data_IF_956780690576
#
_entry.id   IF_956780690576
#
_cell.length_a   1.000
_cell.length_b   1.000
_cell.length_c   1.000
_cell.angle_alpha   90.00
_cell.angle_beta   90.00
_cell.angle_gamma   90.00
#
_symmetry.space_group_name_H-M   'P 1'
#
loop_
_entity.id
_entity.type
_entity.pdbx_description
1 polymer ?
#
# COMPACT_ATOMS: atom_id res chain seq x y z
N UNK A 1 9.69 4.99 11.39
CA UNK A 1 10.86 5.15 10.63
C UNK A 1 9.88 6.82 9.51
N UNK A 2 10.95 8.01 9.30
CA UNK A 2 10.71 8.81 8.40
C UNK A 2 10.87 8.58 7.16
N UNK A 3 10.44 7.95 5.85
CA UNK A 3 11.38 7.85 4.39
C UNK A 3 11.47 8.73 3.50
N UNK A 4 10.91 9.98 4.20
CA UNK A 4 10.82 11.09 3.28
C UNK A 4 12.09 11.81 3.31
N UNK A 5 13.10 11.44 4.52
CA UNK A 5 14.46 11.86 5.12
C UNK A 5 15.27 10.80 4.40
N UNK A 6 15.34 9.49 4.55
CA UNK A 6 15.98 7.97 3.80
C UNK A 6 16.88 8.39 2.01
N UNK A 7 17.90 8.23 2.55
CA UNK A 7 18.53 7.93 0.62
C UNK A 7 17.85 6.22 0.32
N UNK A 8 17.28 7.21 -0.96
CA UNK A 8 16.59 6.28 -2.02
C UNK A 8 17.06 5.19 -2.39
N UNK A 9 18.28 4.90 -2.55
CA UNK A 9 19.89 4.45 -3.26
C UNK A 9 19.65 3.08 -2.40
N UNK A 10 20.04 3.48 -1.31
CA UNK A 10 20.58 2.50 -0.52
C UNK A 10 19.68 1.68 1.23
N UNK A 11 18.94 2.71 1.20
CA UNK A 11 17.40 2.54 2.39
C UNK A 11 16.67 1.65 1.66
N UNK A 12 16.44 0.46 2.37
CA UNK A 12 15.25 -0.50 2.24
C UNK A 12 13.89 -0.69 2.92
N UNK A 13 12.86 0.44 2.10
CA UNK A 13 11.85 0.40 3.57
C UNK A 13 11.34 -0.91 3.86
N UNK A 14 11.29 -1.99 2.96
CA UNK A 14 10.45 -2.97 3.35
C UNK A 14 11.13 -3.91 4.62
N UNK A 15 12.07 -3.32 5.07
CA UNK A 15 11.97 -4.11 6.80
C UNK A 15 11.40 -3.43 7.69
N UNK A 16 11.06 -1.62 7.39
CA UNK A 16 9.99 -1.12 8.42
C UNK A 16 8.70 -1.52 8.17
N UNK A 17 8.57 -2.47 6.90
CA UNK A 17 6.97 -2.61 7.17
C UNK A 17 7.02 -4.03 7.85
N UNK A 18 7.74 -4.71 7.64
CA UNK A 18 8.44 -6.14 8.08
C UNK A 18 8.35 -5.77 9.69
N UNK A 19 8.96 -4.61 10.39
CA UNK A 19 8.57 -4.54 11.99
C UNK A 19 7.62 -3.89 11.81
N UNK A 20 6.78 -3.35 11.24
CA UNK A 20 5.59 -2.93 11.38
C UNK A 20 4.34 -3.87 11.28
N UNK A 21 4.72 -4.93 10.56
CA UNK A 21 4.29 -6.17 10.35
C UNK A 21 4.15 -7.35 11.81
N UNK A 22 5.09 -6.86 13.06
CA UNK A 22 5.21 -8.16 13.54
C UNK A 22 4.55 -7.33 14.97
N UNK A 23 4.64 -5.72 15.05
CA UNK A 23 3.62 -5.35 15.57
C UNK A 23 2.48 -5.81 15.66
N UNK A 24 1.68 -6.22 14.45
CA UNK A 24 -0.01 -6.58 14.51
C UNK A 24 0.02 -7.92 15.14
N UNK A 25 -0.86 -8.20 15.80
CA UNK A 25 -1.50 -9.44 16.68
C UNK A 25 -1.50 -10.81 16.38
N UNK A 26 -1.88 -10.25 14.77
CA UNK A 26 -2.49 -11.07 14.02
C UNK A 26 -1.59 -11.04 12.53
N UNK A 27 -1.43 -12.20 11.67
CA UNK A 27 -1.13 -12.31 10.46
C UNK A 27 -1.92 -11.16 9.45
N UNK A 28 -0.81 -10.23 8.72
CA UNK A 28 -1.10 -9.13 7.88
C UNK A 28 -0.77 -9.91 6.45
N UNK A 29 -2.34 -9.68 5.93
CA UNK A 29 -2.02 -10.34 4.39
C UNK A 29 -2.49 -9.33 3.48
N UNK A 30 -2.64 -7.71 3.67
CA UNK A 30 -3.11 -6.84 2.88
C UNK A 30 -2.23 -5.53 3.61
N UNK A 31 -1.72 -4.69 2.40
CA UNK A 31 -1.03 -3.31 2.86
C UNK A 31 -1.74 -2.79 1.78
N UNK A 32 -2.71 -1.34 2.48
CA UNK A 32 -3.67 -0.24 1.77
C UNK A 32 -2.39 1.07 1.86
N UNK A 33 -1.78 1.13 0.64
CA UNK A 33 -1.00 2.08 0.47
C UNK A 33 -1.95 3.89 -0.05
N UNK A 34 -2.20 4.96 0.51
CA UNK A 34 -2.37 6.20 -0.23
C UNK A 34 -1.51 6.30 -1.41
N UNK A 35 -1.58 7.38 -2.72
CA UNK A 35 -0.99 7.41 -3.94
C UNK A 35 0.42 7.81 -3.20
N UNK A 36 0.01 9.06 -2.43
CA UNK A 36 1.38 9.74 -2.21
C UNK A 36 2.49 8.73 -1.31
N UNK A 37 1.98 7.76 -0.54
CA UNK A 37 2.51 6.98 0.47
C UNK A 37 3.46 5.63 -0.81
N UNK A 38 2.22 5.09 -1.77
CA UNK A 38 2.82 4.70 -2.53
C UNK A 38 3.83 4.78 -3.29
N UNK A 39 3.52 6.49 -3.91
CA UNK A 39 4.56 7.32 -4.97
C UNK A 39 5.80 6.93 -3.89
N UNK A 40 5.87 7.28 -2.99
CA UNK A 40 7.31 7.09 -2.09
C UNK A 40 7.99 6.15 -1.80
N UNK A 41 7.68 5.09 -1.66
CA UNK A 41 7.83 3.59 -1.35
C UNK A 41 8.60 3.12 -2.80
N UNK A 42 7.76 2.61 -3.88
CA UNK A 42 8.25 2.78 -4.75
C UNK A 42 9.70 3.62 -5.53
N UNK A 43 10.14 4.64 -4.80
CA UNK A 43 10.86 5.33 -4.88
C UNK A 43 12.30 5.09 -5.01
N UNK A 44 11.99 4.35 -3.68
CA UNK A 44 13.28 3.49 -3.38
C UNK A 44 13.71 2.46 -4.39
N UNK A 45 15.57 2.33 -4.31
CA UNK A 45 15.85 1.61 -5.57
C UNK A 45 15.63 -0.13 -5.32
N UNK A 46 15.77 -0.44 -3.54
CA UNK A 46 15.09 -1.72 -3.31
C UNK A 46 13.64 -2.20 -3.75
N UNK A 47 13.35 -1.18 -3.66
CA UNK A 47 11.73 -1.75 -3.93
C UNK A 47 11.61 -1.85 -5.49
N UNK A 48 12.28 -0.94 -6.03
CA UNK A 48 11.55 -1.05 -7.54
C UNK A 48 12.54 -2.37 -8.19
N UNK A 49 14.07 -3.17 -7.86
CA UNK A 49 14.55 -3.76 -7.89
C UNK A 49 13.97 -5.25 -7.54
N UNK A 50 12.77 -5.15 -6.63
CA UNK A 50 12.19 -6.19 -5.69
C UNK A 50 10.75 -6.56 -6.79
N UNK A 51 10.08 -5.05 -6.72
CA UNK A 51 9.37 -5.11 -7.81
C UNK A 51 9.15 -5.60 -9.29
N UNK A 52 10.64 -5.28 -9.96
CA UNK A 52 10.94 -5.23 -11.25
C UNK A 52 11.31 -7.38 -11.48
N UNK A 53 11.97 -7.66 -10.46
CA UNK A 53 12.63 -9.44 -10.70
C UNK A 53 11.02 -9.98 -10.28
N UNK A 54 10.20 -9.79 -9.85
CA UNK A 54 9.01 -10.15 -9.54
C UNK A 54 7.73 -10.48 -11.26
N UNK A 55 8.04 -9.70 -12.25
CA UNK A 55 6.98 -9.40 -13.21
C UNK A 55 7.59 -10.45 -14.11
N UNK A 56 8.89 -11.35 -13.95
CA UNK A 56 9.19 -12.59 -14.25
C UNK A 56 8.64 -13.77 -13.99
N UNK A 57 7.71 -13.63 -12.79
CA UNK A 57 7.55 -14.95 -12.05
C UNK A 57 5.96 -14.77 -11.67
N UNK A 58 5.12 -15.72 -12.26
CA UNK A 58 3.87 -15.88 -12.08
C UNK A 58 3.25 -14.91 -10.68
N UNK A 59 3.60 -13.37 -10.56
CA UNK A 59 2.79 -12.97 -10.28
C UNK A 59 2.28 -11.43 -10.99
N UNK A 60 0.89 -11.26 -11.25
CA UNK A 60 0.72 -10.05 -12.16
C UNK A 60 0.79 -8.99 -11.61
N UNK A 61 2.01 -8.32 -11.93
CA UNK A 61 1.97 -7.04 -10.74
C UNK A 61 1.38 -5.94 -12.37
N UNK A 62 0.29 -5.74 -11.49
CA UNK A 62 -0.65 -4.74 -13.00
C UNK A 62 0.16 -3.53 -12.31
N UNK A 63 0.62 -3.28 -13.68
CA UNK A 63 1.58 -1.90 -13.89
C UNK A 63 0.77 -0.75 -14.31
N UNK A 64 -0.45 -1.26 -14.88
CA UNK A 64 -1.53 -0.47 -15.89
C UNK A 64 -2.28 0.10 -14.62
N UNK A 65 -2.62 1.35 -14.19
CA UNK A 65 -4.28 1.67 -13.88
C UNK A 65 -5.27 1.42 -15.04
N UNK A 66 -5.39 0.59 -14.84
CA UNK A 66 -6.40 -0.81 -15.64
C UNK A 66 -7.85 -0.18 -15.34
N UNK A 67 -8.35 1.11 -14.31
CA UNK A 67 -9.48 1.90 -14.57
C UNK A 67 -9.25 2.87 -13.85
N UNK A 68 -8.98 3.78 -14.58
CA UNK A 68 -9.33 5.46 -14.13
C UNK A 68 -10.48 5.85 -13.42
N UNK A 69 -11.76 5.05 -13.28
CA UNK A 69 -12.51 5.05 -12.63
C UNK A 69 -12.66 4.14 -10.90
N UNK A 70 -11.77 3.44 -11.34
CA UNK A 70 -11.66 2.62 -9.91
C UNK A 70 -10.89 3.18 -8.89
N UNK A 71 -11.54 3.79 -7.34
CA UNK A 71 -11.08 4.20 -6.26
C UNK A 71 -9.74 3.05 -5.88
N UNK A 72 -9.49 2.20 -6.05
CA UNK A 72 -8.84 0.99 -5.99
C UNK A 72 -7.78 0.41 -6.74
N UNK A 73 -6.19 0.17 -6.44
CA UNK A 73 -5.34 -0.42 -7.71
C UNK A 73 -4.81 -1.58 -7.36
N UNK A 74 -5.14 -2.60 -7.37
CA UNK A 74 -3.89 -3.84 -7.28
C UNK A 74 -2.54 -3.40 -7.76
N UNK A 75 -1.66 -3.51 -7.15
CA UNK A 75 -0.56 -3.52 -7.18
C UNK A 75 0.75 -5.28 -7.35
N UNK A 76 -0.27 -6.31 -6.66
CA UNK A 76 0.66 -7.08 -6.75
C UNK A 76 1.07 -7.40 -5.20
N UNK A 77 1.93 -8.93 -5.37
CA UNK A 77 1.81 -9.50 -3.71
C UNK A 77 3.14 -9.10 -3.38
N UNK A 78 3.53 -8.77 -2.02
CA UNK A 78 4.73 -8.90 -1.60
C UNK A 78 4.64 -9.99 -0.50
N UNK A 79 5.63 -10.86 -0.86
CA UNK A 79 5.23 -12.42 -0.14
C UNK A 79 4.00 -13.05 -0.29
N UNK A 80 3.45 -12.96 0.73
CA UNK A 80 2.05 -13.45 1.35
C UNK A 80 0.95 -12.22 0.89
N UNK A 81 1.27 -11.21 1.06
CA UNK A 81 0.80 -10.17 1.69
C UNK A 81 0.62 -8.96 0.41
N UNK A 82 -0.79 -8.95 0.44
CA UNK A 82 -1.54 -7.86 -1.07
C UNK A 82 -1.28 -6.55 -0.83
N UNK A 83 -0.54 -5.83 -1.90
CA UNK A 83 -0.31 -4.40 -1.86
C UNK A 83 -1.54 -3.92 -2.67
N UNK A 84 -2.10 -3.04 -2.03
CA UNK A 84 -3.17 -2.05 -2.70
C UNK A 84 -3.09 -0.70 -2.58
N UNK A 85 -3.30 0.42 -3.63
CA UNK A 85 -3.46 1.41 -3.54
C UNK A 85 -4.71 2.41 -3.41
N UNK A 86 -4.95 3.04 -2.26
CA UNK A 86 -6.68 3.28 -2.41
C UNK A 86 -6.91 4.98 -2.18
N UNK A 87 -7.33 5.07 -3.20
CA UNK A 87 -7.46 6.53 -4.07
C UNK A 87 -9.44 7.54 -3.59
N UNK A 88 -9.94 6.37 -3.16
CA UNK A 88 -11.03 7.08 -2.98
C UNK A 88 -11.49 8.38 -2.42
N UNK A 89 -11.98 9.46 -2.79
CA UNK A 89 -12.36 10.49 -2.13
C UNK A 89 -13.70 10.57 -1.91
N UNK A 90 -13.96 11.65 -0.82
CA UNK A 90 -15.22 12.24 -0.25
C UNK A 90 -15.14 13.75 -0.60
N UNK A 91 -16.73 14.63 -0.41
CA UNK A 91 -16.87 15.87 -0.78
C UNK A 91 -17.40 16.12 0.74
N UNK A 92 -16.37 17.07 1.21
CA UNK A 92 -16.86 17.58 2.46
C UNK A 92 -17.48 19.28 2.26
N UNK A 93 -18.18 20.01 2.55
CA UNK A 93 -17.97 21.37 2.42
C UNK A 93 -17.63 22.03 0.54
N UNK A 94 -17.98 21.31 -0.36
CA UNK A 94 -17.60 21.40 -1.45
C UNK A 94 -15.79 21.39 -1.74
N UNK A 95 -15.51 20.59 -1.09
CA UNK A 95 -13.91 20.76 -1.05
C UNK A 95 -13.73 18.87 -1.25
N UNK A 96 -12.73 18.39 -2.48
CA UNK A 96 -12.87 16.92 -2.27
C UNK A 96 -11.51 16.65 -1.35
N UNK A 97 -11.76 15.88 -0.48
CA UNK A 97 -10.84 15.02 0.47
C UNK A 97 -10.11 13.65 -0.17
N UNK A 98 -9.40 13.35 0.35
CA UNK A 98 -8.93 11.30 0.25
C UNK A 98 -9.82 10.67 1.72
N UNK A 99 -10.16 9.67 1.40
CA UNK A 99 -10.59 8.47 2.10
C UNK A 99 -9.52 8.10 3.29
N UNK A 100 -8.50 8.04 2.91
CA UNK A 100 -6.93 7.48 3.41
C UNK A 100 -6.01 9.01 3.30
N UNK A 101 -5.58 9.53 4.34
CA UNK A 101 -4.46 10.63 4.75
C UNK A 101 -3.26 10.51 3.66
N UNK A 102 -2.63 11.42 3.53
CA UNK A 102 -1.55 11.45 2.66
C UNK A 102 -0.48 11.10 3.28
N UNK A 103 0.39 10.23 3.08
CA UNK A 103 1.70 9.30 2.97
C UNK A 103 1.48 8.61 4.16
N UNK A 104 0.30 7.47 4.23
CA UNK A 104 -0.74 6.82 5.31
C UNK A 104 -0.86 5.71 4.70
N UNK A 105 -0.54 4.03 4.99
CA UNK A 105 -0.90 3.09 4.63
C UNK A 105 -1.05 2.32 6.12
N UNK A 106 -2.28 1.24 5.49
CA UNK A 106 -2.48 0.65 6.75
C UNK A 106 -2.28 -1.14 6.11
N UNK A 107 -1.88 -1.88 7.59
CA UNK A 107 -1.30 -3.15 7.34
C UNK A 107 -3.03 -3.85 7.80
N UNK A 108 -2.99 -5.02 7.65
CA UNK A 108 -4.32 -5.70 7.82
C UNK A 108 -4.69 -6.77 7.74
N UNK A 109 -5.74 -7.81 7.91
CA UNK A 109 -6.04 -8.75 7.36
C UNK A 109 -7.32 -8.73 7.00
N UNK A 110 -7.79 -9.48 5.80
CA UNK A 110 -9.15 -9.13 5.07
C UNK A 110 -10.26 -10.47 5.52
N UNK A 111 -9.31 -11.25 6.45
CA UNK A 111 -10.36 -12.28 7.78
C UNK A 111 -11.01 -11.68 8.85
N UNK A 112 -9.93 -10.29 9.29
CA UNK A 112 -10.58 -9.53 10.04
C UNK A 112 -11.97 -9.31 9.93
N UNK A 113 -13.37 -9.37 9.85
CA UNK A 113 -14.31 -8.94 9.70
C UNK A 113 -14.86 -8.73 10.69
N UNK A 114 -15.15 -7.42 10.45
CA UNK A 114 -16.01 -6.16 11.78
C UNK A 114 -17.48 -6.32 11.25
N UNK A 115 -18.28 -5.47 12.23
CA UNK A 115 -19.73 -5.50 11.85
C UNK A 115 -20.22 -4.07 11.78
N UNK A 116 -21.17 -4.12 11.04
CA UNK A 116 -21.87 -2.60 11.25
C UNK A 116 -23.27 -2.75 11.80
N UNK A 117 -23.03 -1.94 12.81
CA UNK A 117 -24.46 -1.94 14.08
C UNK A 117 -25.52 -0.79 13.96
N UNK A 118 -26.52 -1.19 13.11
CA UNK A 118 -27.78 0.03 13.00
C UNK A 118 -28.94 0.22 14.43
N UNK A 119 -28.93 1.22 14.26
CA UNK A 119 -29.36 1.33 16.28
C UNK A 119 -31.12 2.20 15.83
#
# INVERSE_FOLDING_TARGET
>A
TEWSKRDKSTYDPTDDIEAYALNASGVVNIIVFDPKGWALFRSFKAVREKLDTRRGSNSELETAVKDLGEAVSYKGMYGDTAIVVYSGQYVENDVKKNFLPDNTMVLGNTQARGLRTYG
#
